data_IF_331678336842
#
_entry.id   IF_331678336842
#
_cell.length_a   1.000
_cell.length_b   1.000
_cell.length_c   1.000
_cell.angle_alpha   90.00
_cell.angle_beta   90.00
_cell.angle_gamma   90.00
#
_symmetry.space_group_name_H-M   'P 1'
#
loop_
_entity.id
_entity.type
_entity.pdbx_description
1 polymer ?
#
# COMPACT_ATOMS: atom_id res chain seq x y z
N UNK A 1 -27.18 -5.80 11.34
CA UNK A 1 -26.62 -4.53 10.52
C UNK A 1 -25.35 -5.17 10.08
N UNK A 2 -24.80 -5.37 9.28
CA UNK A 2 -23.30 -5.62 8.81
C UNK A 2 -22.29 -5.17 9.14
N UNK A 3 -21.55 -5.76 9.87
CA UNK A 3 -20.21 -5.61 10.48
C UNK A 3 -19.08 -6.07 9.75
N UNK A 4 -19.18 -5.07 8.56
CA UNK A 4 -17.92 -5.77 7.52
C UNK A 4 -16.79 -5.64 8.03
N UNK A 5 -15.79 -6.51 8.17
CA UNK A 5 -13.97 -6.77 8.52
C UNK A 5 -13.41 -5.36 7.89
N UNK A 6 -13.82 -5.12 6.89
CA UNK A 6 -13.28 -3.93 6.31
C UNK A 6 -13.99 -2.98 5.12
N UNK A 7 -14.09 -1.13 6.14
CA UNK A 7 -14.89 -0.35 4.81
C UNK A 7 -14.17 0.73 4.44
N UNK A 8 -14.80 1.17 3.53
CA UNK A 8 -14.19 2.45 3.31
C UNK A 8 -12.81 2.74 2.96
N UNK A 9 -12.54 2.21 1.84
CA UNK A 9 -11.12 1.75 1.46
C UNK A 9 -11.35 3.15 0.80
N UNK A 10 -10.05 3.51 -0.07
CA UNK A 10 -9.68 4.93 -0.69
C UNK A 10 -8.55 4.28 -2.46
N UNK A 11 -9.24 5.06 -3.19
CA UNK A 11 -8.97 4.59 -4.43
C UNK A 11 -7.76 5.46 -4.85
N UNK A 12 -6.44 4.67 -5.06
CA UNK A 12 -5.54 5.57 -5.93
C UNK A 12 -4.80 5.07 -6.92
N UNK A 13 -4.72 6.04 -7.91
CA UNK A 13 -3.37 5.71 -9.07
C UNK A 13 -2.41 6.07 -9.13
N UNK A 14 -1.25 5.21 -9.02
CA UNK A 14 -0.09 5.68 -9.24
C UNK A 14 0.77 5.26 -10.48
N UNK A 15 -0.03 5.06 -11.54
CA UNK A 15 0.24 4.97 -12.93
C UNK A 15 -0.28 3.32 -13.26
N UNK A 16 -0.50 2.69 -11.82
CA UNK A 16 -0.81 1.66 -11.74
C UNK A 16 -2.85 1.63 -10.89
N UNK A 17 -3.16 0.65 -10.24
CA UNK A 17 -4.33 0.70 -9.60
C UNK A 17 -4.34 0.18 -8.36
N UNK A 18 -4.66 0.85 -6.98
CA UNK A 18 -4.22 0.78 -5.64
C UNK A 18 -5.99 1.37 -4.91
N UNK A 19 -6.23 0.21 -3.78
CA UNK A 19 -7.17 0.10 -2.92
C UNK A 19 -7.07 0.13 -1.83
N UNK A 20 -6.65 1.09 -0.85
CA UNK A 20 -6.16 1.21 0.28
C UNK A 20 -6.92 1.46 1.52
N UNK A 21 -7.06 0.23 2.16
CA UNK A 21 -8.02 -0.22 3.57
C UNK A 21 -6.96 -0.08 4.85
N UNK A 22 -7.74 0.53 5.33
CA UNK A 22 -7.33 1.04 6.89
C UNK A 22 -7.75 0.16 8.29
N UNK A 23 -6.91 -0.27 8.66
CA UNK A 23 -6.85 -1.37 9.74
C UNK A 23 -6.24 -0.92 10.97
N UNK A 24 -6.81 -1.75 12.13
CA UNK A 24 -6.48 -1.13 13.47
C UNK A 24 -5.14 -1.94 13.61
N UNK A 25 -5.13 -3.29 13.42
CA UNK A 25 -3.46 -3.86 13.99
C UNK A 25 -3.39 -4.94 12.45
N UNK A 26 -2.82 -4.74 11.47
CA UNK A 26 -2.33 -4.77 10.51
C UNK A 26 -1.60 -6.68 10.57
N UNK A 27 -1.16 -7.02 11.62
CA UNK A 27 -0.61 -8.38 12.33
C UNK A 27 -1.95 -9.09 11.89
N UNK A 28 -3.17 -8.42 12.13
CA UNK A 28 -4.54 -9.44 12.53
C UNK A 28 -4.97 -9.52 10.85
N UNK A 29 -4.60 -8.92 9.96
CA UNK A 29 -5.18 -9.51 8.51
C UNK A 29 -4.68 -10.25 7.90
N UNK A 30 -5.47 -11.18 7.45
CA UNK A 30 -5.38 -12.45 6.23
C UNK A 30 -5.27 -11.65 5.44
N UNK A 31 -4.43 -11.07 4.41
CA UNK A 31 -4.13 -10.43 3.53
C UNK A 31 -4.28 -11.45 2.39
N UNK A 32 -3.91 -12.48 2.36
CA UNK A 32 -4.27 -13.40 1.26
C UNK A 32 -5.66 -14.15 0.93
N UNK A 33 -6.17 -14.32 1.66
CA UNK A 33 -7.84 -14.86 1.46
C UNK A 33 -8.20 -13.25 1.41
N UNK A 34 -8.04 -12.14 1.90
CA UNK A 34 -8.99 -10.71 1.85
C UNK A 34 -8.31 -10.39 0.04
N UNK A 35 -7.35 -9.77 0.16
CA UNK A 35 -6.81 -9.67 -1.04
C UNK A 35 -6.89 -9.92 -2.38
N UNK A 36 -6.91 -11.55 -2.83
CA UNK A 36 -6.85 -12.20 -3.31
C UNK A 36 -8.84 -11.79 -3.90
N UNK A 37 -9.46 -11.44 -3.48
CA UNK A 37 -11.12 -11.65 -3.39
C UNK A 37 -11.19 -10.07 -4.15
N UNK A 38 -10.29 -9.01 -3.64
CA UNK A 38 -10.73 -7.49 -4.09
C UNK A 38 -9.83 -7.66 -5.41
N UNK A 39 -8.64 -7.59 -5.40
CA UNK A 39 -8.18 -8.14 -6.54
C UNK A 39 -9.09 -7.86 -8.14
N UNK A 40 -10.20 -9.46 -7.78
CA UNK A 40 -10.75 -9.35 -9.06
C UNK A 40 -12.58 -8.73 -8.64
N UNK A 41 -11.98 -7.87 -7.60
CA UNK A 41 -13.44 -7.59 -7.62
C UNK A 41 -14.51 -6.55 -8.74
N UNK A 42 -15.70 -6.64 -9.33
CA UNK A 42 -15.91 -5.77 -10.40
C UNK A 42 -15.48 -4.62 -10.57
N UNK A 43 -15.46 -3.76 -9.56
CA UNK A 43 -15.03 -2.91 -9.50
C UNK A 43 -13.81 -2.70 -10.24
N UNK A 44 -12.85 -3.41 -10.20
CA UNK A 44 -11.48 -3.39 -10.97
C UNK A 44 -11.11 -4.40 -12.07
N UNK A 45 -11.95 -3.88 -12.98
CA UNK A 45 -11.93 -4.74 -14.26
C UNK A 45 -10.53 -5.02 -14.75
N UNK A 46 -9.10 -4.89 -14.60
CA UNK A 46 -8.17 -4.98 -15.02
C UNK A 46 -7.23 -5.29 -13.70
N UNK A 47 -8.37 -5.73 -12.98
CA UNK A 47 -7.43 -6.00 -11.38
C UNK A 47 -6.95 -4.89 -10.49
N UNK A 48 -6.51 -5.04 -9.32
CA UNK A 48 -5.88 -4.08 -8.35
C UNK A 48 -4.59 -4.08 -7.14
N UNK A 49 -3.94 -3.67 -7.03
CA UNK A 49 -3.32 -3.68 -5.63
C UNK A 49 -4.36 -3.29 -4.36
N UNK A 50 -4.01 -4.34 -3.54
CA UNK A 50 -4.33 -4.01 -2.17
C UNK A 50 -3.71 -3.87 -0.74
N UNK A 51 -4.03 -2.57 -0.88
CA UNK A 51 -3.30 -2.68 1.04
C UNK A 51 -3.68 -2.35 1.53
N UNK A 52 -3.11 -2.52 2.80
CA UNK A 52 -3.79 -2.91 4.35
C UNK A 52 -3.10 -2.00 5.04
N UNK A 53 -3.20 -0.67 5.33
CA UNK A 53 -2.77 0.07 6.33
C UNK A 53 -2.90 0.38 7.61
N UNK A 54 -2.44 0.37 8.77
CA UNK A 54 -1.97 0.79 10.28
C UNK A 54 -1.37 2.11 10.30
N UNK A 55 -2.50 3.15 10.88
CA UNK A 55 -1.44 4.58 11.05
C UNK A 55 -1.09 4.31 12.30
N UNK A 56 0.05 4.40 12.38
CA UNK A 56 0.77 4.15 14.40
C UNK A 56 0.95 5.70 14.72
N UNK A 57 1.42 6.95 13.67
CA UNK A 57 1.26 7.80 13.80
C UNK A 57 0.82 8.88 13.09
N UNK A 58 1.28 10.12 12.80
CA UNK A 58 0.94 10.88 12.00
C UNK A 58 2.41 10.89 11.04
N UNK A 59 3.31 10.46 11.70
CA UNK A 59 4.70 9.96 10.18
C UNK A 59 5.34 8.89 10.39
N UNK A 60 4.66 7.59 10.44
CA UNK A 60 4.91 6.18 10.77
C UNK A 60 3.20 5.78 10.19
N UNK A 61 3.64 4.89 9.00
CA UNK A 61 2.34 3.76 8.58
C UNK A 61 3.22 2.63 8.95
N UNK A 62 2.40 1.69 8.90
CA UNK A 62 2.78 -0.01 8.82
C UNK A 62 1.20 -0.41 7.80
N UNK A 63 2.05 -1.00 6.24
CA UNK A 63 1.50 -1.58 5.63
C UNK A 63 1.61 -3.00 5.42
N UNK A 64 0.70 -4.10 4.86
CA UNK A 64 1.14 -4.84 3.67
C UNK A 64 -0.14 -5.29 2.66
N UNK A 65 0.74 -5.88 1.51
CA UNK A 65 0.36 -5.63 0.40
C UNK A 65 -0.33 -6.74 -0.10
N UNK A 66 -0.99 -6.84 -1.09
CA UNK A 66 -1.69 -8.03 -1.90
C UNK A 66 -1.59 -7.17 -3.43
N UNK A 67 -0.45 -7.87 -4.26
CA UNK A 67 0.08 -7.02 -5.70
C UNK A 67 -0.69 -7.57 -6.67
N UNK A 68 -1.36 -7.04 -7.29
CA UNK A 68 -1.97 -7.45 -8.66
C UNK A 68 -1.02 -8.42 -9.38
N UNK A 69 -1.32 -9.83 -9.53
CA UNK A 69 -0.42 -10.94 -10.68
C UNK A 69 -0.04 -11.84 -9.54
N UNK A 70 1.05 -10.81 -8.59
CA UNK A 70 1.95 -11.35 -7.44
C UNK A 70 1.63 -12.11 -6.00
N UNK A 71 0.40 -11.52 -5.45
CA UNK A 71 0.02 -12.18 -4.53
C UNK A 71 0.98 -11.38 -3.23
N UNK A 72 1.18 -11.97 -2.36
CA UNK A 72 1.86 -11.29 -0.83
C UNK A 72 3.24 -10.91 -1.17
N UNK A 73 3.52 -9.99 -1.44
CA UNK A 73 4.88 -9.53 -1.86
C UNK A 73 5.36 -8.58 -0.31
N UNK A 74 6.69 -8.62 -0.48
CA UNK A 74 8.00 -8.03 0.34
C UNK A 74 7.25 -6.94 1.08
N UNK A 75 7.75 -5.49 -0.78
CA UNK A 75 7.60 -4.20 -0.69
C UNK A 75 6.75 -4.16 -2.09
N UNK A 76 6.50 -3.02 -2.01
CA UNK A 76 5.62 -2.41 -3.43
C UNK A 76 5.60 -1.00 -3.10
N UNK A 77 6.96 -0.30 -3.88
CA UNK A 77 6.96 0.91 -3.86
C UNK A 77 5.68 1.69 -4.48
N UNK A 78 5.09 1.41 -5.53
CA UNK A 78 3.89 1.96 -5.89
C UNK A 78 2.72 2.04 -4.90
N UNK A 79 2.75 0.77 -4.22
CA UNK A 79 1.83 0.95 -3.20
C UNK A 79 2.05 1.71 -1.89
N UNK A 80 3.71 1.53 -1.54
CA UNK A 80 3.80 2.96 -0.56
C UNK A 80 3.33 4.05 -0.52
N UNK A 81 3.87 4.60 -1.98
CA UNK A 81 3.12 6.03 -2.75
C UNK A 81 1.59 6.21 -2.41
N UNK A 82 1.16 5.11 -2.53
CA UNK A 82 -0.21 5.29 -3.09
C UNK A 82 -1.17 5.17 -1.28
N UNK A 83 -0.48 4.27 -0.21
CA UNK A 83 -0.61 4.41 0.94
C UNK A 83 -0.56 5.78 1.72
N UNK A 84 0.77 6.56 1.30
CA UNK A 84 0.84 7.52 2.05
C UNK A 84 -0.44 8.71 1.12
N UNK A 85 -0.33 8.87 0.29
CA UNK A 85 -1.17 9.62 -0.59
C UNK A 85 -3.19 9.10 0.04
N UNK A 86 -3.42 8.45 0.27
CA UNK A 86 -4.79 7.84 1.03
C UNK A 86 -4.81 8.44 2.63
N UNK A 87 -3.61 7.72 3.40
CA UNK A 87 -3.78 8.36 4.61
C UNK A 87 -3.45 10.00 4.70
N UNK A 88 -3.10 10.53 3.95
CA UNK A 88 -3.15 12.48 3.42
C UNK A 88 -3.77 12.87 3.22
N UNK A 89 -4.99 12.27 2.47
CA UNK A 89 -6.18 12.70 1.97
C UNK A 89 -6.88 12.49 3.08
N UNK A 90 -7.23 11.51 3.85
CA UNK A 90 -8.18 11.36 4.89
C UNK A 90 -7.67 12.23 6.22
N UNK A 91 -6.94 12.42 6.02
CA UNK A 91 -5.91 13.57 7.43
C UNK A 91 -5.72 12.16 8.34
N UNK A 92 -5.55 11.71 8.20
CA UNK A 92 -5.11 10.42 9.31
C UNK A 92 -2.92 10.25 9.26
N UNK A 93 -2.68 10.97 8.19
CA UNK A 93 -1.04 11.45 8.36
C UNK A 93 -0.63 12.90 7.55
N UNK A 94 0.73 13.06 8.49
CA UNK A 94 1.38 14.02 7.26
C UNK A 94 1.31 13.77 6.00
N UNK A 95 1.71 14.88 4.62
CA UNK A 95 2.12 14.77 3.49
C UNK A 95 3.26 13.74 3.30
N UNK A 96 4.00 14.05 4.87
CA UNK A 96 5.61 12.99 4.95
C UNK A 96 5.41 12.30 5.79
N UNK A 97 6.07 11.01 5.41
CA UNK A 97 5.48 9.83 6.43
C UNK A 97 6.92 8.28 5.87
N UNK A 98 7.32 7.65 7.33
CA UNK A 98 8.06 6.28 6.84
C UNK A 98 6.57 5.17 6.50
N UNK A 99 6.48 4.94 5.35
CA UNK A 99 5.90 3.39 5.57
C UNK A 99 6.57 2.09 5.72
N UNK A 100 6.37 1.48 6.56
CA UNK A 100 6.76 0.23 6.80
C UNK A 100 6.17 -0.72 6.39
N UNK A 101 6.88 -1.55 5.40
CA UNK A 101 6.53 -2.64 4.96
C UNK A 101 7.17 -3.94 5.66
N UNK A 102 6.71 -5.44 4.92
CA UNK A 102 7.78 -6.63 5.36
C UNK A 102 9.07 -6.53 4.91
N UNK A 103 9.11 -5.94 3.85
CA UNK A 103 10.85 -5.51 2.90
C UNK A 103 11.31 -4.78 3.47
N UNK A 104 10.86 -3.68 4.27
CA UNK A 104 11.46 -2.26 5.06
C UNK A 104 10.94 -1.48 5.16
N UNK A 105 11.50 -0.20 5.18
CA UNK A 105 11.04 0.87 5.41
C UNK A 105 10.96 2.02 4.22
N UNK A 106 9.83 2.99 3.72
CA UNK A 106 10.12 3.87 2.80
C UNK A 106 10.07 4.90 3.41
N UNK A 107 10.73 6.01 2.61
CA UNK A 107 10.39 7.21 3.35
C UNK A 107 9.22 8.03 1.69
N UNK A 108 8.24 8.58 2.05
CA UNK A 108 7.33 8.82 1.09
C UNK A 108 7.00 10.26 1.50
N UNK A 109 7.35 11.12 0.26
CA UNK A 109 6.65 12.58 0.64
C UNK A 109 5.71 12.82 -0.74
N UNK A 110 4.18 13.32 -0.39
CA UNK A 110 4.02 14.00 -1.58
C UNK A 110 4.05 15.88 -1.47
N UNK A 111 4.79 15.92 -2.30
CA UNK A 111 5.25 17.56 -2.36
C UNK A 111 3.69 18.57 -2.73
N UNK A 112 3.96 19.66 -2.41
CA UNK A 112 3.14 21.03 -2.64
C UNK A 112 2.75 21.13 -4.12
N UNK A 113 3.35 20.42 -5.15
CA UNK A 113 3.15 20.43 -6.36
C UNK A 113 2.65 19.14 -6.93
N UNK A 114 1.74 17.90 -6.05
CA UNK A 114 1.26 17.19 -5.97
C UNK A 114 2.01 16.03 -6.63
N UNK A 115 3.52 15.98 -6.83
CA UNK A 115 4.50 15.22 -7.31
C UNK A 115 4.49 13.96 -5.99
N UNK A 116 4.62 12.86 -6.43
CA UNK A 116 5.37 11.90 -4.87
C UNK A 116 6.63 11.28 -5.03
N UNK A 117 7.43 11.18 -4.16
CA UNK A 117 8.51 11.44 -3.88
C UNK A 117 8.54 9.84 -3.04
N UNK A 118 9.67 9.48 -3.75
CA UNK A 118 10.03 7.92 -2.70
C UNK A 118 11.32 7.94 -2.38
N UNK A 119 11.49 7.39 -1.61
CA UNK A 119 13.29 7.34 -0.96
C UNK A 119 12.97 6.12 0.01
N UNK A 120 13.86 5.24 -0.20
CA UNK A 120 14.31 4.02 0.06
C UNK A 120 16.02 3.47 -0.13
N UNK A 121 16.35 2.81 0.86
CA UNK A 121 17.14 1.82 -0.01
C UNK A 121 17.18 0.88 -0.64
N UNK A 122 18.64 1.00 -1.39
CA UNK A 122 18.69 0.33 -2.51
C UNK A 122 19.47 -1.39 -2.61
N UNK A 123 19.47 -1.93 -2.33
CA UNK A 123 20.21 -3.21 -2.24
C UNK A 123 20.25 -4.18 -3.04
N UNK A 124 21.51 -4.67 -3.94
CA UNK A 124 21.77 -5.12 -5.15
C UNK A 124 21.77 -7.05 -4.39
N UNK A 125 20.26 -7.96 -4.55
CA UNK A 125 20.39 -8.91 -4.21
C UNK A 125 21.44 -9.98 -5.13
N UNK A 126 21.07 -10.03 -6.04
CA UNK A 126 21.99 -10.17 -7.26
C UNK A 126 22.31 -9.73 -8.83
N UNK A 127 22.98 -10.58 -9.51
CA UNK A 127 23.55 -10.52 -10.63
C UNK A 127 23.49 -11.60 -11.43
N UNK A 128 22.79 -11.54 -12.91
CA UNK A 128 22.99 -12.51 -13.68
C UNK A 128 22.89 -12.63 -15.32
N UNK A 129 23.50 -13.35 -15.65
CA UNK A 129 23.45 -12.91 -17.39
C UNK A 129 22.00 -14.52 -17.79
N UNK A 130 20.91 -13.84 -18.75
CA UNK A 130 20.33 -14.62 -19.25
C UNK A 130 20.66 -14.72 -21.14
N UNK A 131 20.98 -16.19 -21.41
CA UNK A 131 21.22 -16.43 -22.59
C UNK A 131 20.43 -16.69 -23.14
#
# INVERSE_FOLDING_TARGET
>A
YDAPLYHTPCAVSMGNPHCVFFVDDVSKVDVAATGSLIENHPLFPEGVNVEFVQVIDRDTLRMRVWERGAGITQACGTGACATLVATARRGLSNRAATVIMDGGPLHVAWAENDHVIMTGPVEVEFSGELS
#
